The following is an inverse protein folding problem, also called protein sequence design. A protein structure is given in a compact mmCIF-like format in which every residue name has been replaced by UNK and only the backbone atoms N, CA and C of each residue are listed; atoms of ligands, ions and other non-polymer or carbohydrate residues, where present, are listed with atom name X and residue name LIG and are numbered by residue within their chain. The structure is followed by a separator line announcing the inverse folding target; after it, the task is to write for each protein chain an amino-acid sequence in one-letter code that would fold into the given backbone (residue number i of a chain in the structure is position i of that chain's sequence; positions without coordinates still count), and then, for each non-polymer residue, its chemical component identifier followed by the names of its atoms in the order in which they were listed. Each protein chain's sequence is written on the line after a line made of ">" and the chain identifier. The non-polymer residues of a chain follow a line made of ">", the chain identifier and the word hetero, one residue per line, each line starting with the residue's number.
data_IF_792439715410
#
_entry.id   IF_792439715410
#
_cell.length_a   1.000
_cell.length_b   1.000
_cell.length_c   1.000
_cell.angle_alpha   90.00
_cell.angle_beta   90.00
_cell.angle_gamma   90.00
#
_symmetry.space_group_name_H-M   'P 1'
#
loop_
_entity.id
_entity.type
_entity.pdbx_description
1 polymer ?
#
# COMPACT_ATOMS: atom_id res chain seq x y z
N UNK A 1 -58.13 30.07 -22.80
CA UNK A 1 -57.47 28.85 -23.59
C UNK A 1 -56.08 29.70 -22.78
N UNK A 2 -55.81 29.26 -21.70
CA UNK A 2 -54.25 30.00 -21.00
C UNK A 2 -54.08 29.95 -19.76
N UNK A 3 -54.08 28.69 -19.30
CA UNK A 3 -53.58 27.90 -18.04
C UNK A 3 -52.99 26.53 -17.84
N UNK A 4 -52.67 26.03 -19.04
CA UNK A 4 -51.64 24.38 -19.34
C UNK A 4 -50.35 24.73 -19.78
N UNK A 5 -49.82 25.43 -19.98
CA UNK A 5 -48.05 25.75 -20.32
C UNK A 5 -47.52 26.13 -19.16
N UNK A 6 -47.74 26.63 -18.16
CA UNK A 6 -46.38 26.50 -17.04
C UNK A 6 -46.91 25.82 -16.10
N UNK A 7 -47.57 24.36 -16.35
CA UNK A 7 -47.21 23.28 -15.20
C UNK A 7 -46.08 22.29 -15.66
N UNK A 8 -46.11 22.36 -17.40
CA UNK A 8 -45.90 21.28 -17.58
C UNK A 8 -43.74 21.62 -17.55
N UNK A 9 -43.18 23.06 -17.57
CA UNK A 9 -42.35 23.28 -17.79
C UNK A 9 -41.85 23.59 -16.40
N UNK A 10 -42.70 23.37 -14.95
CA UNK A 10 -42.10 23.19 -13.61
C UNK A 10 -41.83 21.53 -13.12
N UNK A 11 -42.34 20.87 -14.38
CA UNK A 11 -41.92 19.44 -13.84
C UNK A 11 -40.90 18.72 -14.52
N UNK A 12 -40.46 19.56 -15.92
CA UNK A 12 -39.14 19.02 -16.56
C UNK A 12 -38.02 19.67 -15.51
N UNK A 13 -38.06 20.60 -15.25
CA UNK A 13 -37.05 21.10 -14.58
C UNK A 13 -36.74 20.45 -12.78
N UNK A 14 -37.86 20.30 -12.38
CA UNK A 14 -38.00 19.07 -11.53
C UNK A 14 -37.19 17.98 -11.17
N UNK A 15 -36.80 17.17 -12.34
CA UNK A 15 -36.37 16.27 -12.35
C UNK A 15 -34.87 16.10 -13.25
N UNK A 16 -34.32 17.34 -13.50
CA UNK A 16 -32.94 17.87 -14.09
C UNK A 16 -32.33 17.98 -12.71
N UNK A 17 -33.05 18.51 -11.82
CA UNK A 17 -32.28 19.16 -10.27
C UNK A 17 -32.01 17.72 -9.65
N UNK A 18 -33.03 16.09 -9.49
CA UNK A 18 -33.39 15.55 -9.05
C UNK A 18 -32.00 14.50 -9.25
N UNK A 19 -31.36 14.77 -10.47
CA UNK A 19 -30.26 14.07 -10.86
C UNK A 19 -29.18 14.23 -11.21
N UNK A 20 -29.02 15.64 -10.81
CA UNK A 20 -27.88 16.97 -10.08
C UNK A 20 -27.56 16.59 -8.63
N UNK A 21 -28.01 16.00 -8.05
CA UNK A 21 -27.85 15.65 -6.71
C UNK A 21 -27.03 14.50 -6.32
N UNK A 22 -27.26 13.44 -7.36
CA UNK A 22 -26.29 12.49 -7.23
C UNK A 22 -24.89 12.41 -7.79
N UNK A 23 -24.49 13.66 -8.25
CA UNK A 23 -23.26 13.80 -8.80
C UNK A 23 -22.15 14.54 -8.24
N UNK A 24 -23.24 15.17 -6.42
CA UNK A 24 -22.20 15.74 -6.17
C UNK A 24 -21.69 15.52 -4.54
N UNK A 25 -21.76 14.23 -4.28
CA UNK A 25 -21.01 13.75 -3.44
C UNK A 25 -19.73 14.00 -3.34
N UNK A 26 -18.70 14.88 -2.51
CA UNK A 26 -17.61 15.84 -2.90
C UNK A 26 -16.95 14.48 -2.86
N UNK A 27 -15.44 13.99 -3.56
CA UNK A 27 -14.88 12.63 -2.71
C UNK A 27 -14.91 13.04 -1.50
N UNK A 28 -14.79 12.20 -0.60
CA UNK A 28 -14.65 11.99 0.66
C UNK A 28 -13.42 12.42 0.89
N UNK A 29 -12.71 13.89 2.33
CA UNK A 29 -11.71 14.45 1.71
C UNK A 29 -11.19 12.76 2.99
N UNK A 30 -11.00 12.05 2.70
CA UNK A 30 -11.27 10.78 3.33
C UNK A 30 -9.50 10.19 3.03
N UNK A 31 -8.92 10.94 4.52
CA UNK A 31 -7.96 10.60 4.90
C UNK A 31 -6.93 10.05 3.31
N UNK A 32 -6.10 11.38 2.92
CA UNK A 32 -5.33 10.80 1.89
C UNK A 32 -4.69 9.82 2.57
N UNK A 33 -4.60 8.79 1.43
CA UNK A 33 -3.88 7.31 1.30
C UNK A 33 -2.45 8.03 1.42
N UNK A 34 -1.61 7.50 2.46
CA UNK A 34 -0.20 7.69 2.35
C UNK A 34 0.70 7.44 1.16
N UNK A 35 1.00 8.15 0.78
CA UNK A 35 1.89 8.02 -0.96
C UNK A 35 3.09 6.40 -1.11
N UNK A 36 2.07 5.64 -1.21
CA UNK A 36 3.22 4.32 -1.47
C UNK A 36 4.05 4.55 -2.73
N UNK A 37 5.23 4.36 -2.69
CA UNK A 37 6.11 4.27 -3.94
C UNK A 37 7.11 2.67 -3.87
N UNK A 38 5.95 1.92 -4.56
CA UNK A 38 6.39 0.48 -4.44
C UNK A 38 7.68 -0.13 -4.27
N UNK A 39 8.64 0.49 -5.00
CA UNK A 39 9.90 0.04 -5.36
C UNK A 39 10.88 0.51 -4.12
N UNK A 40 10.35 1.72 -3.77
CA UNK A 40 11.23 2.05 -2.25
C UNK A 40 10.99 1.17 -1.03
N UNK A 41 9.38 1.18 -1.13
CA UNK A 41 8.98 0.08 0.03
C UNK A 41 9.62 -0.92 0.05
N UNK A 42 9.89 -1.58 -1.20
CA UNK A 42 10.24 -3.33 -1.13
C UNK A 42 11.72 -3.09 -1.33
N UNK A 43 12.53 -2.08 -1.75
CA UNK A 43 13.79 -1.96 -0.67
C UNK A 43 14.23 -1.70 0.25
N UNK A 44 13.52 -1.03 1.09
CA UNK A 44 13.60 -0.98 2.27
C UNK A 44 13.22 -2.12 3.41
N UNK A 45 11.98 -2.67 2.94
CA UNK A 45 11.87 -3.58 3.68
C UNK A 45 12.82 -5.28 3.46
N UNK A 46 13.00 -5.17 2.15
CA UNK A 46 14.26 -6.42 1.48
C UNK A 46 15.24 -6.08 2.07
N UNK A 47 15.84 -4.92 2.24
CA UNK A 47 17.35 -4.62 3.31
C UNK A 47 16.90 -4.81 4.94
N UNK A 48 16.23 -5.08 5.13
CA UNK A 48 15.61 -5.46 6.56
C UNK A 48 15.58 -6.45 6.72
N UNK A 49 14.74 -7.34 5.85
CA UNK A 49 14.60 -8.78 5.98
C UNK A 49 16.03 -9.83 5.60
N UNK A 50 16.75 -9.33 4.45
CA UNK A 50 17.30 -9.83 4.15
C UNK A 50 18.74 -9.97 5.12
N UNK A 51 19.18 -8.45 6.04
CA UNK A 51 20.08 -8.23 6.87
C UNK A 51 19.31 -9.53 8.47
N UNK A 52 18.13 -9.53 8.89
CA UNK A 52 17.70 -10.23 9.53
C UNK A 52 18.12 -11.59 9.36
N UNK A 53 17.93 -12.33 8.05
CA UNK A 53 18.52 -13.39 7.99
C UNK A 53 20.16 -13.28 8.16
N UNK A 54 20.62 -12.96 7.53
CA UNK A 54 22.44 -13.14 7.41
C UNK A 54 22.77 -12.51 9.28
N UNK A 55 21.87 -11.80 9.70
CA UNK A 55 21.90 -12.07 11.57
C UNK A 55 21.30 -12.93 12.09
N UNK A 56 20.64 -14.54 11.58
CA UNK A 56 20.09 -15.52 11.95
C UNK A 56 18.65 -15.31 12.44
N UNK A 57 17.93 -14.51 12.34
CA UNK A 57 16.68 -14.70 12.21
C UNK A 57 15.77 -15.88 11.63
N UNK A 58 14.84 -16.29 12.14
CA UNK A 58 14.30 -17.90 11.66
C UNK A 58 13.40 -17.14 10.35
N UNK A 59 13.75 -18.18 9.58
CA UNK A 59 13.01 -18.25 8.07
C UNK A 59 11.66 -18.16 8.08
N UNK A 60 11.20 -19.02 8.83
CA UNK A 60 9.82 -19.04 8.73
C UNK A 60 9.26 -17.74 9.64
N UNK A 61 10.00 -16.67 10.45
CA UNK A 61 9.69 -16.09 11.15
C UNK A 61 9.57 -14.42 10.09
N UNK A 62 10.85 -14.54 9.42
CA UNK A 62 10.76 -13.82 8.11
C UNK A 62 9.70 -13.80 6.69
N UNK A 63 9.37 -15.21 6.57
CA UNK A 63 8.61 -15.54 5.32
C UNK A 63 7.28 -15.12 5.77
N UNK A 64 7.02 -14.98 7.37
CA UNK A 64 5.34 -14.62 7.72
C UNK A 64 5.41 -13.08 7.23
N UNK A 65 6.60 -11.83 7.84
CA UNK A 65 6.44 -10.29 7.41
C UNK A 65 6.56 -10.30 5.68
N UNK A 66 7.37 -11.34 5.11
CA UNK A 66 7.21 -11.05 3.52
C UNK A 66 5.95 -11.21 3.01
N UNK A 67 4.89 -12.19 3.61
CA UNK A 67 3.61 -12.72 3.20
C UNK A 67 2.64 -11.31 3.51
N UNK A 68 2.46 -10.98 4.71
CA UNK A 68 2.32 -9.76 5.57
C UNK A 68 2.11 -8.60 4.31
N UNK A 69 3.59 -8.46 4.14
CA UNK A 69 3.74 -6.86 3.71
C UNK A 69 3.67 -7.08 1.84
N UNK A 70 3.44 -8.33 0.95
CA UNK A 70 2.85 -8.59 0.25
C UNK A 70 1.54 -8.08 0.15
N UNK A 71 0.79 -8.79 1.05
CA UNK A 71 -0.54 -8.69 1.37
C UNK A 71 -1.16 -7.13 1.47
N UNK A 72 -0.11 -6.00 1.92
CA UNK A 72 -0.58 -5.08 2.10
C UNK A 72 -0.12 -4.09 1.08
N UNK A 73 0.94 -4.66 0.55
CA UNK A 73 1.31 -3.78 -0.20
C UNK A 73 0.30 -4.15 -2.14
N UNK A 74 -0.51 -5.66 -2.15
CA UNK A 74 -1.98 -5.90 -3.18
C UNK A 74 -2.82 -4.78 -2.52
N UNK A 75 -2.93 -4.50 -1.31
CA UNK A 75 -3.85 -3.93 -1.02
C UNK A 75 -4.25 -2.61 -1.17
N UNK A 76 -2.87 -1.88 -1.32
CA UNK A 76 -2.46 -0.44 -1.39
C UNK A 76 -2.60 0.07 -3.05
N UNK A 77 -1.64 -0.59 -3.57
CA UNK A 77 -1.47 -0.32 -4.92
C UNK A 77 -2.08 -1.45 -6.14
N UNK A 78 -2.62 -2.50 -6.23
CA UNK A 78 -2.98 -3.38 -6.47
C UNK A 78 -1.81 -4.50 -7.23
N UNK A 79 -2.46 -5.39 -7.74
CA UNK A 79 -1.46 -6.75 -8.44
C UNK A 79 -0.20 -6.27 -9.29
N UNK A 80 -0.62 -5.17 -10.39
CA UNK A 80 0.32 -4.61 -10.96
C UNK A 80 1.76 -4.12 -10.41
N UNK A 81 1.32 -3.04 -9.87
CA UNK A 81 2.35 -2.58 -9.32
C UNK A 81 3.51 -3.77 -7.99
N UNK A 82 2.55 -4.47 -7.27
CA UNK A 82 3.29 -5.32 -6.03
C UNK A 82 4.07 -5.69 -6.71
N UNK A 83 4.10 -7.00 -7.97
CA UNK A 83 4.33 -7.79 -8.45
C UNK A 83 5.16 -7.08 -9.53
N UNK A 84 5.45 -6.25 -10.36
CA UNK A 84 6.40 -5.52 -11.47
C UNK A 84 7.53 -4.17 -10.54
N UNK A 85 6.87 -3.84 -9.46
CA UNK A 85 7.57 -2.89 -8.49
C UNK A 85 8.21 -3.14 -7.09
N UNK A 86 7.37 -3.65 -6.45
CA UNK A 86 7.81 -4.05 -4.96
C UNK A 86 8.09 -5.37 -4.60
N UNK A 87 7.56 -6.33 -5.27
CA UNK A 87 8.77 -7.94 -5.35
C UNK A 87 9.77 -7.58 -5.75
N UNK A 88 9.93 -7.45 -6.89
CA UNK A 88 11.47 -7.15 -7.65
C UNK A 88 12.26 -6.64 -7.00
N UNK A 89 11.81 -5.30 -6.37
CA UNK A 89 12.97 -4.81 -5.51
C UNK A 89 13.26 -5.74 -4.35
N UNK A 90 12.18 -5.99 -3.70
CA UNK A 90 12.03 -6.21 -2.43
C UNK A 90 12.98 -7.43 -2.64
N UNK A 91 12.85 -8.68 -3.35
CA UNK A 91 13.62 -9.89 -3.50
C UNK A 91 15.56 -9.21 -3.84
N UNK A 92 15.34 -8.45 -4.85
CA UNK A 92 16.60 -7.50 -5.00
C UNK A 92 17.64 -7.58 -4.11
N UNK A 93 16.89 -6.55 -2.83
CA UNK A 93 17.16 -5.91 -1.96
C UNK A 93 17.99 -7.61 -0.64
N UNK A 94 17.13 -8.14 -0.67
CA UNK A 94 17.52 -9.22 0.14
C UNK A 94 18.24 -10.31 -0.04
N UNK A 95 18.47 -10.58 -1.51
CA UNK A 95 19.24 -11.08 -2.32
C UNK A 95 21.10 -10.45 -1.74
N UNK A 96 20.70 -9.24 -2.47
CA UNK A 96 22.06 -8.15 -2.06
C UNK A 96 22.92 -8.18 -0.30
N UNK A 97 21.57 -8.24 0.03
CA UNK A 97 21.74 -8.25 1.93
C UNK A 97 22.32 -9.89 2.24
N UNK A 98 21.66 -10.52 1.91
CA UNK A 98 22.36 -12.01 2.55
C UNK A 98 23.79 -12.71 1.19
N UNK A 99 24.25 -11.78 0.68
CA UNK A 99 25.39 -12.26 0.11
C UNK A 99 26.57 -11.26 0.31
N UNK A 100 25.95 -10.64 0.99
CA UNK A 100 27.28 -9.75 1.80
C UNK A 100 27.71 -10.60 2.85
N UNK A 101 29.34 -9.99 3.33
CA UNK A 101 30.02 -10.28 4.55
C UNK A 101 28.75 -10.42 5.44
N UNK A 102 29.14 -11.09 6.82
CA UNK A 102 28.73 -11.48 7.93
C UNK A 102 28.34 -9.73 8.53
N UNK A 103 27.48 -9.10 9.24
CA UNK A 103 27.14 -7.87 9.90
C UNK A 103 28.06 -8.04 11.04
N UNK A 104 28.24 -6.83 11.37
CA UNK A 104 28.47 -6.82 12.78
C UNK A 104 27.47 -6.91 13.91
N UNK A 105 27.99 -7.19 15.11
CA UNK A 105 26.43 -7.06 16.07
C UNK A 105 25.41 -5.93 16.53
N UNK A 106 26.23 -4.95 16.55
CA UNK A 106 25.63 -3.53 16.45
C UNK A 106 24.68 -3.61 15.15
N UNK A 107 25.13 -3.77 13.95
CA UNK A 107 24.13 -3.79 12.80
C UNK A 107 23.37 -5.33 12.79
N UNK A 108 23.25 -6.67 13.87
CA UNK A 108 22.32 -7.39 13.78
C UNK A 108 21.46 -7.24 15.11
N UNK A 109 21.45 -6.42 16.34
CA UNK A 109 20.44 -5.46 16.61
C UNK A 109 19.90 -5.13 16.28
N UNK A 110 20.06 -3.92 15.49
CA UNK A 110 19.50 -2.59 14.77
C UNK A 110 18.47 -3.60 13.67
N UNK A 111 19.15 -4.65 12.76
CA UNK A 111 18.16 -5.37 11.59
C UNK A 111 17.37 -6.08 12.59
N UNK A 112 17.50 -6.72 13.66
CA UNK A 112 16.34 -7.32 14.76
C UNK A 112 15.16 -6.88 14.67
N UNK A 113 15.51 -5.55 15.52
CA UNK A 113 14.68 -4.16 15.93
C UNK A 113 13.72 -3.91 14.99
N UNK A 114 14.38 -3.71 13.58
CA UNK A 114 13.43 -3.29 12.38
C UNK A 114 12.62 -4.59 11.79
N UNK A 115 13.15 -6.02 12.22
CA UNK A 115 12.02 -6.64 11.50
C UNK A 115 10.80 -6.69 12.63
N UNK A 116 11.20 -6.41 13.97
CA UNK A 116 9.95 -6.94 14.92
C UNK A 116 9.08 -5.80 14.83
N UNK A 117 9.73 -4.68 14.05
CA UNK A 117 8.78 -3.50 13.73
C UNK A 117 8.34 -3.85 12.72
N UNK A 118 8.30 -4.30 11.47
CA UNK A 118 8.01 -4.58 10.60
C UNK A 118 6.78 -5.82 11.19
N UNK A 119 7.18 -6.93 11.83
CA UNK A 119 6.15 -7.90 12.45
C UNK A 119 4.62 -6.87 12.63
N UNK A 120 4.88 -6.07 13.50
CA UNK A 120 3.59 -4.97 14.34
C UNK A 120 3.02 -4.21 13.47
N UNK A 121 3.47 -4.00 12.20
CA UNK A 121 2.88 -3.03 11.16
C UNK A 121 1.76 -3.99 10.82
N UNK A 122 0.48 -3.16 11.09
CA UNK A 122 -0.74 -3.27 10.52
C UNK A 122 -1.23 -4.04 9.63
#
# INVERSE_FOLDING_TARGET
>A
MRSAVCRVCAFTLAVLAAFAAWAQTPPDAGHARPLVIPQAEGEREGKTLGRALACGAERERVERVLRAGRARMLAAVGRALTEERYVLSLDDAMRLETSLPAPSPASCEKALAALERLEKTP
#
